data_IF_942649506863
#
_entry.id   IF_942649506863
#
_cell.length_a   1.000
_cell.length_b   1.000
_cell.length_c   1.000
_cell.angle_alpha   90.00
_cell.angle_beta   90.00
_cell.angle_gamma   90.00
#
_symmetry.space_group_name_H-M   'P 1'
#
loop_
_entity.id
_entity.type
_entity.pdbx_description
1 polymer ?
#
# COMPACT_ATOMS: atom_id res chain seq x y z
N UNK A 1 5.41 -24.39 31.19
CA UNK A 1 5.85 -23.71 30.48
C UNK A 1 6.17 -23.96 28.45
N UNK A 2 6.43 -25.52 28.12
CA UNK A 2 6.20 -26.19 27.03
C UNK A 2 4.37 -26.10 26.69
N UNK A 3 3.25 -25.86 27.31
CA UNK A 3 2.23 -25.61 27.19
C UNK A 3 1.62 -24.00 26.53
N UNK A 4 2.39 -23.35 26.75
CA UNK A 4 2.23 -21.96 26.37
C UNK A 4 2.47 -21.24 24.95
N UNK A 5 3.83 -22.13 24.66
CA UNK A 5 4.54 -22.00 23.45
C UNK A 5 3.69 -21.58 21.92
N UNK A 6 2.85 -22.59 22.00
CA UNK A 6 2.06 -22.16 20.46
C UNK A 6 1.07 -20.84 20.59
N UNK A 7 0.74 -20.83 22.01
CA UNK A 7 0.04 -19.18 21.95
C UNK A 7 0.77 -18.65 22.01
N UNK A 8 2.20 -18.18 22.34
CA UNK A 8 3.02 -17.00 22.33
C UNK A 8 3.35 -17.00 21.18
N UNK A 9 3.62 -18.22 20.26
CA UNK A 9 3.84 -17.99 18.83
C UNK A 9 2.40 -17.15 17.97
N UNK A 10 1.62 -17.69 18.15
CA UNK A 10 0.65 -17.13 17.77
C UNK A 10 0.01 -15.71 18.29
N UNK A 11 0.34 -15.31 19.07
CA UNK A 11 0.15 -14.19 19.11
C UNK A 11 1.18 -13.00 18.46
N UNK A 12 2.64 -13.53 18.49
CA UNK A 12 3.48 -13.13 17.79
C UNK A 12 3.31 -12.98 16.55
N UNK A 13 2.57 -13.76 15.71
CA UNK A 13 2.32 -13.60 13.95
C UNK A 13 1.15 -12.45 14.38
N UNK A 14 0.25 -12.34 14.86
CA UNK A 14 -0.98 -11.45 14.90
C UNK A 14 -0.22 -10.37 15.51
N UNK A 15 0.77 -9.84 15.74
CA UNK A 15 1.01 -8.29 15.89
C UNK A 15 1.42 -7.75 14.54
N UNK A 16 1.65 -7.97 13.43
CA UNK A 16 2.27 -7.49 12.36
C UNK A 16 0.95 -7.21 11.65
N UNK A 17 -0.18 -7.59 11.84
CA UNK A 17 -1.34 -7.35 11.13
C UNK A 17 -2.39 -6.42 12.23
N UNK A 18 -2.17 -6.91 13.83
CA UNK A 18 -2.25 -5.21 14.29
C UNK A 18 -1.89 -4.11 14.30
N UNK A 19 -0.81 -4.08 13.95
CA UNK A 19 -0.07 -3.11 13.85
C UNK A 19 -0.62 -2.52 12.45
N UNK A 20 -0.35 -3.59 11.11
CA UNK A 20 -0.94 -2.81 10.00
C UNK A 20 -2.44 -1.85 9.80
N UNK A 21 -3.33 -2.62 10.53
CA UNK A 21 -4.48 -2.15 10.50
C UNK A 21 -4.84 -0.82 11.78
N UNK A 22 -4.03 -0.98 12.87
CA UNK A 22 -3.75 0.50 13.63
C UNK A 22 -3.03 1.50 12.90
N UNK A 23 -2.18 1.59 12.07
CA UNK A 23 -1.57 2.57 10.96
C UNK A 23 -2.38 2.57 10.44
N UNK A 24 -3.12 2.18 9.51
CA UNK A 24 -3.79 2.26 8.30
C UNK A 24 -5.07 3.01 8.89
N UNK A 25 -5.84 2.41 10.40
CA UNK A 25 -6.96 3.49 10.73
C UNK A 25 -6.27 4.75 10.72
N UNK A 26 -5.22 4.95 11.82
CA UNK A 26 -4.41 5.96 12.26
C UNK A 26 -4.63 7.12 10.58
N UNK A 27 -4.18 6.94 9.95
CA UNK A 27 -3.84 7.50 8.85
C UNK A 27 -5.45 7.46 7.91
N UNK A 28 -6.16 7.21 8.24
CA UNK A 28 -7.58 7.33 7.60
C UNK A 28 -8.49 8.55 8.60
N UNK A 29 -7.99 8.22 9.64
CA UNK A 29 -8.68 9.13 10.76
C UNK A 29 -7.98 10.59 10.51
N UNK A 30 -6.99 10.74 10.60
CA UNK A 30 -6.14 11.87 10.44
C UNK A 30 -5.90 12.42 9.06
N UNK A 31 -6.96 11.60 7.48
CA UNK A 31 -6.23 12.09 6.55
C UNK A 31 -6.76 13.73 5.92
N UNK A 32 -7.31 14.05 6.68
CA UNK A 32 -7.59 15.57 6.61
C UNK A 32 -5.99 16.33 7.11
N UNK A 33 -5.16 15.71 7.96
CA UNK A 33 -4.24 16.48 8.32
C UNK A 33 -2.40 16.10 7.51
N UNK A 34 -2.86 15.19 6.72
CA UNK A 34 -1.99 14.51 5.58
C UNK A 34 -2.05 16.26 4.60
N UNK A 35 -0.34 16.24 4.17
CA UNK A 35 -0.29 17.35 3.10
C UNK A 35 -0.88 16.69 1.43
N UNK A 36 -1.52 17.54 1.54
CA UNK A 36 -2.57 18.09 -0.04
C UNK A 36 -1.80 18.36 -0.73
N UNK A 37 -1.77 17.39 -2.07
CA UNK A 37 -0.90 18.21 -3.25
C UNK A 37 -1.47 18.59 -4.35
N UNK A 38 -1.29 19.35 -5.08
CA UNK A 38 -2.43 19.35 -6.87
C UNK A 38 -1.20 19.63 -7.58
N UNK A 39 -1.45 18.76 -8.66
CA UNK A 39 -0.67 19.34 -9.41
C UNK A 39 -0.99 19.08 -10.90
N UNK A 40 -0.74 19.07 -12.48
CA UNK A 40 -1.09 19.22 -13.82
C UNK A 40 -0.45 17.86 -14.06
N UNK A 41 -1.49 17.49 -15.14
CA UNK A 41 -1.32 16.21 -15.79
C UNK A 41 -0.32 16.66 -17.35
N UNK A 42 0.50 16.32 -17.27
CA UNK A 42 1.33 16.38 -18.60
C UNK A 42 1.17 15.00 -19.82
N UNK A 43 0.50 14.06 -19.20
CA UNK A 43 0.86 12.63 -19.53
C UNK A 43 0.14 11.64 -18.74
N UNK A 44 0.01 10.63 -19.29
CA UNK A 44 -0.52 9.17 -18.52
C UNK A 44 0.08 8.01 -19.53
N UNK A 45 0.08 6.95 -18.70
CA UNK A 45 0.24 5.50 -19.49
C UNK A 45 0.12 4.43 -18.61
N UNK A 46 -1.65 4.06 -19.27
CA UNK A 46 -1.80 2.50 -18.47
C UNK A 46 -1.09 1.54 -18.89
N UNK A 47 -0.41 0.27 -18.34
CA UNK A 47 0.34 -0.53 -18.10
C UNK A 47 0.10 -1.65 -18.03
N UNK A 48 0.86 -2.84 -17.84
CA UNK A 48 0.87 -4.40 -17.37
C UNK A 48 -0.74 -4.80 -17.71
N UNK A 49 -0.64 -6.32 -17.75
CA UNK A 49 -1.78 -7.19 -17.84
C UNK A 49 -3.28 -6.66 -17.19
N UNK A 50 -3.96 -6.59 -18.26
CA UNK A 50 -5.15 -5.66 -18.13
C UNK A 50 -5.12 -4.38 -17.63
N UNK A 51 -4.28 -3.68 -17.76
CA UNK A 51 -4.39 -2.29 -17.69
C UNK A 51 -3.78 -2.03 -15.76
N UNK A 52 -3.35 -2.87 -15.32
CA UNK A 52 -3.43 -2.55 -13.91
C UNK A 52 -2.67 -1.34 -13.42
N UNK A 53 -1.67 -1.19 -14.03
CA UNK A 53 -1.48 0.66 -13.57
C UNK A 53 -1.37 1.54 -14.30
N UNK A 54 -1.21 2.87 -13.36
CA UNK A 54 -1.21 4.08 -14.60
C UNK A 54 0.02 4.80 -13.80
N UNK A 55 0.66 4.80 -14.71
CA UNK A 55 1.96 6.25 -14.75
C UNK A 55 1.26 7.61 -14.71
N UNK A 56 0.97 8.77 -13.96
CA UNK A 56 1.00 9.96 -14.30
C UNK A 56 1.97 10.79 -13.82
N UNK A 57 2.31 11.49 -15.59
CA UNK A 57 3.45 12.54 -15.39
C UNK A 57 3.13 13.67 -15.03
N UNK A 58 3.46 14.68 -14.17
CA UNK A 58 3.07 15.66 -13.33
C UNK A 58 3.64 17.02 -14.05
N UNK A 59 3.24 18.47 -14.19
CA UNK A 59 4.46 19.27 -14.60
C UNK A 59 3.31 20.51 -14.03
N UNK A 60 3.87 21.52 -14.25
CA UNK A 60 3.53 22.87 -13.82
C UNK A 60 2.22 23.22 -14.85
N UNK A 61 1.31 24.13 -14.16
CA UNK A 61 0.17 24.29 -15.03
C UNK A 61 0.48 25.20 -16.34
N UNK A 62 2.09 26.08 -16.05
CA UNK A 62 2.40 26.76 -16.93
C UNK A 62 3.15 26.02 -18.15
N UNK A 63 3.41 24.78 -17.84
CA UNK A 63 4.17 23.69 -19.00
C UNK A 63 2.87 22.84 -19.71
N UNK A 64 1.89 22.84 -18.72
CA UNK A 64 0.64 22.02 -19.43
C UNK A 64 0.04 22.52 -20.47
N UNK A 65 0.06 24.01 -20.16
CA UNK A 65 -0.74 24.86 -20.58
C UNK A 65 0.06 25.42 -21.92
N UNK A 66 1.01 25.27 -22.17
CA UNK A 66 2.08 25.62 -23.34
C UNK A 66 2.45 24.00 -24.63
N UNK A 67 2.03 23.20 -23.58
CA UNK A 67 2.07 22.04 -24.35
C UNK A 67 1.15 21.39 -25.26
N UNK A 68 1.26 20.98 -26.27
CA UNK A 68 -0.24 20.65 -27.25
C UNK A 68 -0.54 19.15 -27.15
N UNK A 69 0.25 18.37 -27.16
CA UNK A 69 0.03 17.08 -27.31
C UNK A 69 0.45 16.45 -25.67
N UNK A 70 0.36 15.28 -25.26
CA UNK A 70 0.89 15.16 -24.01
C UNK A 70 1.87 14.09 -24.33
N UNK A 71 3.10 14.50 -23.24
CA UNK A 71 4.31 14.12 -23.28
C UNK A 71 4.77 13.70 -22.11
N UNK A 72 5.64 12.19 -22.82
CA UNK A 72 5.98 11.21 -21.26
C UNK A 72 7.55 11.28 -20.88
N UNK A 73 8.25 11.97 -21.74
CA UNK A 73 9.42 12.51 -22.01
C UNK A 73 10.03 13.86 -21.38
N UNK A 74 10.94 14.19 -20.95
CA UNK A 74 11.45 15.12 -20.47
C UNK A 74 12.41 14.76 -18.81
N UNK A 75 12.90 15.76 -18.31
CA UNK A 75 12.87 15.67 -16.59
C UNK A 75 11.91 15.40 -15.65
N UNK A 76 10.71 14.40 -16.35
CA UNK A 76 9.62 13.69 -15.25
C UNK A 76 10.15 13.39 -14.01
N UNK A 77 10.98 14.04 -12.82
CA UNK A 77 11.63 13.10 -11.54
C UNK A 77 9.84 13.36 -11.10
N UNK A 78 9.06 13.87 -11.30
CA UNK A 78 7.65 13.30 -10.78
C UNK A 78 6.85 13.24 -11.62
N UNK A 79 6.85 11.40 -11.60
CA UNK A 79 5.34 10.66 -11.33
C UNK A 79 5.26 10.06 -10.78
N UNK A 80 3.49 9.96 -10.73
CA UNK A 80 2.77 9.20 -9.86
C UNK A 80 2.29 7.81 -10.45
N UNK A 81 2.74 7.01 -9.77
CA UNK A 81 2.10 5.12 -9.75
C UNK A 81 0.85 4.83 -9.56
N UNK A 82 -0.51 4.76 -9.95
CA UNK A 82 -2.13 4.44 -8.89
C UNK A 82 -1.98 2.58 -9.93
N UNK A 83 -1.94 1.93 -8.28
CA UNK A 83 -2.28 0.27 -8.91
C UNK A 83 -3.63 0.41 -9.19
N UNK A 84 -4.23 -0.93 -9.76
CA UNK A 84 -5.71 -0.71 -9.42
C UNK A 84 -5.42 -2.25 -8.91
N UNK A 85 -6.74 -1.83 -7.52
CA UNK A 85 -6.75 -3.55 -6.51
C UNK A 85 -8.16 -4.00 -7.31
N UNK A 86 -8.12 -5.50 -6.57
CA UNK A 86 -9.07 -6.18 -7.31
C UNK A 86 -10.71 -5.74 -7.22
N UNK A 87 -11.18 -4.49 -6.32
CA UNK A 87 -12.43 -4.16 -6.16
C UNK A 87 -12.86 -2.66 -6.54
N UNK A 88 -11.48 -1.91 -7.12
CA UNK A 88 -11.20 -0.62 -7.12
C UNK A 88 -10.62 -0.58 -8.95
N UNK A 89 -11.23 0.37 -9.37
CA UNK A 89 -10.95 0.92 -11.11
C UNK A 89 -9.85 1.80 -10.64
N UNK A 90 -9.17 2.31 -12.07
CA UNK A 90 -8.06 3.02 -11.98
C UNK A 90 -8.87 4.44 -12.23
N UNK A 91 -8.52 5.90 -11.42
CA UNK A 91 -9.11 6.97 -11.73
C UNK A 91 -9.11 7.27 -13.57
N UNK A 92 -9.80 7.48 -14.01
CA UNK A 92 -9.96 8.45 -15.21
C UNK A 92 -9.17 9.77 -15.37
N UNK A 93 -7.96 9.68 -15.29
CA UNK A 93 -7.19 11.33 -15.66
C UNK A 93 -6.83 10.92 -17.17
N UNK A 94 -7.22 12.23 -17.45
CA UNK A 94 -6.33 13.09 -18.74
C UNK A 94 -5.62 13.84 -18.75
N UNK A 95 -4.56 14.18 -20.06
CA UNK A 95 -4.27 15.10 -20.49
C UNK A 95 -4.75 16.51 -19.83
N UNK A 96 -3.82 17.58 -19.42
CA UNK A 96 -4.33 18.70 -18.92
C UNK A 96 -5.39 18.62 -17.75
N UNK A 97 -5.79 17.08 -16.96
CA UNK A 97 -6.57 17.24 -15.93
C UNK A 97 -5.68 17.95 -14.78
N UNK A 98 -6.26 18.69 -13.96
CA UNK A 98 -5.41 19.05 -12.19
C UNK A 98 -5.71 17.80 -11.59
N UNK A 99 -4.74 17.37 -10.70
CA UNK A 99 -4.99 16.65 -9.97
C UNK A 99 -5.20 16.35 -8.53
N UNK A 100 -5.64 16.06 -7.38
CA UNK A 100 -5.10 16.35 -5.83
C UNK A 100 -4.64 14.74 -5.45
N UNK A 101 -4.08 14.89 -4.67
CA UNK A 101 -3.52 13.29 -3.69
C UNK A 101 -2.69 13.86 -2.69
N UNK A 102 -2.95 12.91 -1.60
CA UNK A 102 -2.07 13.00 -0.35
C UNK A 102 -0.70 12.30 -0.38
N UNK A 103 -0.03 12.54 0.64
CA UNK A 103 1.45 11.81 0.50
C UNK A 103 1.59 11.26 1.81
N UNK A 104 1.51 10.46 2.27
CA UNK A 104 2.17 9.36 3.71
C UNK A 104 3.81 9.40 3.74
N UNK A 105 4.15 9.73 4.49
CA UNK A 105 5.56 10.12 4.85
C UNK A 105 5.66 9.18 6.22
N UNK A 106 6.03 7.72 6.01
CA UNK A 106 6.87 6.75 6.98
C UNK A 106 7.76 6.33 7.24
N UNK A 107 9.25 6.86 7.57
CA UNK A 107 10.48 6.77 7.96
C UNK A 107 11.05 5.11 8.08
N UNK A 108 9.89 4.43 9.16
CA UNK A 108 10.14 3.28 9.62
C UNK A 108 9.44 2.35 8.04
N UNK A 109 8.42 2.64 7.34
CA UNK A 109 8.25 1.82 6.14
C UNK A 109 9.27 2.18 4.99
N UNK A 110 9.81 3.33 4.65
CA UNK A 110 10.85 3.97 3.98
C UNK A 110 11.98 2.93 4.14
N UNK A 111 12.65 2.63 5.67
CA UNK A 111 13.46 2.35 5.87
C UNK A 111 13.52 0.22 5.15
N UNK A 112 12.57 0.11 5.90
CA UNK A 112 11.97 -1.30 4.98
C UNK A 112 11.93 -1.85 3.63
N UNK A 113 11.23 -0.69 3.57
CA UNK A 113 11.13 -0.47 1.72
C UNK A 113 12.38 -0.27 0.69
N UNK A 114 13.61 0.31 1.58
CA UNK A 114 14.44 1.23 0.62
C UNK A 114 14.15 1.83 -0.27
N UNK A 115 12.92 2.43 0.09
CA UNK A 115 12.42 3.76 -0.66
C UNK A 115 12.39 4.99 0.32
N UNK A 116 13.52 6.07 -0.42
CA UNK A 116 13.27 7.36 0.05
C UNK A 116 11.85 8.59 -0.12
N UNK A 117 11.07 8.06 -1.17
CA UNK A 117 10.44 8.82 -1.90
C UNK A 117 8.59 8.55 -1.12
N UNK A 118 8.10 9.66 -0.58
CA UNK A 118 6.83 9.90 0.07
C UNK A 118 5.54 8.50 -0.53
N UNK A 119 4.86 7.52 -0.01
CA UNK A 119 3.84 6.80 -0.63
C UNK A 119 2.95 8.01 -1.46
N UNK A 120 2.26 7.74 -2.58
CA UNK A 120 1.17 8.49 -2.88
C UNK A 120 -0.25 7.69 -3.20
N UNK A 121 -1.00 8.59 -2.47
CA UNK A 121 -2.12 7.86 -2.42
C UNK A 121 -3.48 8.64 -2.38
N UNK A 122 -4.68 8.16 -2.53
CA UNK A 122 -6.24 9.11 -3.49
C UNK A 122 -5.84 10.27 -4.18
N UNK A 123 -5.01 9.82 -5.49
CA UNK A 123 -4.82 10.02 -7.03
C UNK A 123 -6.47 10.57 -7.73
N UNK A 124 -6.98 12.03 -7.29
CA UNK A 124 -8.63 12.43 -8.01
C UNK A 124 -8.26 13.23 -9.22
N UNK A 125 -8.75 13.35 -10.16
CA UNK A 125 -9.12 14.37 -10.77
C UNK A 125 -9.68 15.46 -9.81
N UNK A 126 -9.67 16.76 -10.18
CA UNK A 126 -10.13 17.77 -9.22
C UNK A 126 -11.73 17.53 -9.64
N UNK A 127 -12.25 17.95 -8.15
CA UNK A 127 -13.92 17.83 -8.49
C UNK A 127 -14.15 16.64 -8.01
N UNK A 128 -13.39 15.68 -8.24
CA UNK A 128 -13.85 14.12 -7.86
C UNK A 128 -13.85 14.08 -5.87
N UNK A 129 -14.23 12.90 -5.38
CA UNK A 129 -13.73 12.74 -4.18
C UNK A 129 -13.27 11.49 -4.12
N UNK A 130 -11.95 11.14 -3.76
CA UNK A 130 -11.82 9.52 -3.10
C UNK A 130 -12.69 8.68 -1.95
N UNK A 131 -12.97 7.41 -2.57
CA UNK A 131 -13.99 6.48 -1.49
C UNK A 131 -13.04 6.07 -0.11
N UNK A 132 -13.33 6.65 1.10
CA UNK A 132 -12.87 6.16 1.95
C UNK A 132 -12.22 4.28 2.07
N UNK A 133 -13.02 3.97 0.98
CA UNK A 133 -12.83 2.40 1.16
C UNK A 133 -11.33 2.28 0.19
N UNK A 134 -11.14 3.04 -0.95
CA UNK A 134 -10.17 3.53 -1.98
C UNK A 134 -8.50 3.58 -0.92
N UNK A 135 -8.64 4.24 -0.39
CA UNK A 135 -7.67 5.18 0.43
C UNK A 135 -7.18 3.75 1.67
N UNK A 136 -8.15 3.59 2.64
CA UNK A 136 -7.82 1.91 2.80
C UNK A 136 -7.68 1.30 2.24
N UNK A 137 -7.45 0.70 1.07
CA UNK A 137 -6.85 -0.28 0.68
C UNK A 137 -5.74 0.24 -0.32
N UNK A 138 -5.51 1.41 -0.65
CA UNK A 138 -4.42 2.04 -0.73
C UNK A 138 -3.05 2.39 0.46
N UNK A 139 -3.85 2.44 1.55
CA UNK A 139 -2.84 2.61 2.76
C UNK A 139 -2.28 0.95 3.34
N UNK A 140 -3.33 -0.26 3.45
CA UNK A 140 -2.88 -1.33 3.45
C UNK A 140 -1.70 -2.06 2.19
N UNK A 141 -1.95 -1.48 1.32
CA UNK A 141 -0.51 -1.58 0.44
C UNK A 141 0.36 -0.79 0.09
N UNK A 142 0.47 -0.13 1.13
CA UNK A 142 1.36 0.92 1.57
C UNK A 142 2.35 -0.22 2.89
N UNK A 143 1.36 -0.37 3.71
CA UNK A 143 1.68 -1.19 4.50
C UNK A 143 2.36 -2.45 5.02
N UNK A 144 1.61 -3.37 3.25
CA UNK A 144 2.31 -4.83 3.56
C UNK A 144 3.59 -5.28 3.33
N UNK A 145 4.06 -4.36 2.94
CA UNK A 145 5.65 -4.80 2.75
C UNK A 145 6.16 -5.17 4.37
N UNK A 146 5.37 -4.26 5.16
CA UNK A 146 5.72 -4.55 6.98
C UNK A 146 5.45 -6.03 6.82
N UNK A 147 4.37 -6.06 6.44
CA UNK A 147 3.77 -7.52 7.09
C UNK A 147 4.71 -8.99 6.22
N UNK A 148 4.88 -9.22 4.78
CA UNK A 148 5.67 -10.27 3.97
C UNK A 148 6.62 -9.98 4.91
N UNK A 149 7.84 -9.27 5.41
CA UNK A 149 8.94 -8.95 5.93
C UNK A 149 8.74 -9.85 7.95
N UNK A 150 7.72 -9.55 8.13
CA UNK A 150 7.12 -9.73 9.35
C UNK A 150 7.39 -11.76 9.31
N UNK A 151 6.07 -11.88 8.01
CA UNK A 151 5.98 -13.39 7.73
C UNK A 151 7.90 -14.15 7.63
N UNK A 152 8.43 -13.35 6.67
CA UNK A 152 9.32 -14.63 6.93
C UNK A 152 10.58 -14.62 7.88
N UNK A 153 10.91 -13.37 8.97
CA UNK A 153 11.44 -13.35 10.56
C UNK A 153 10.62 -14.75 10.65
N UNK A 154 9.52 -14.67 10.85
CA UNK A 154 8.35 -15.96 11.29
C UNK A 154 8.35 -17.05 11.19
N UNK A 155 8.79 -17.13 9.35
CA UNK A 155 8.80 -18.91 8.72
C UNK A 155 10.48 -19.32 9.42
N UNK A 156 11.45 -18.14 9.53
CA UNK A 156 12.18 -18.64 10.17
C UNK A 156 12.56 -19.15 11.53
N UNK A 157 11.79 -18.40 12.35
CA UNK A 157 11.29 -19.24 13.59
C UNK A 157 10.68 -20.12 14.02
N UNK A 158 9.40 -20.22 12.43
CA UNK A 158 9.09 -21.70 13.19
C UNK A 158 9.73 -22.78 12.67
N UNK A 159 10.50 -22.42 11.14
CA UNK A 159 11.06 -23.55 11.06
C UNK A 159 12.42 -24.31 12.19
N UNK A 160 12.79 -23.29 13.02
CA UNK A 160 13.84 -23.31 13.68
C UNK A 160 12.96 -24.39 15.32
N UNK A 161 11.95 -23.84 15.61
CA UNK A 161 10.77 -24.66 16.60
C UNK A 161 10.45 -25.44 16.08
N UNK A 162 10.17 -25.83 14.38
CA UNK A 162 9.24 -27.10 13.81
C UNK A 162 8.35 -28.48 14.88
N UNK A 163 9.68 -29.02 15.04
CA UNK A 163 9.44 -30.06 16.11
C UNK A 163 9.16 -29.68 17.64
N UNK A 164 9.20 -28.74 17.70
CA UNK A 164 8.32 -28.25 19.12
C UNK A 164 7.27 -27.93 19.18
N UNK A 165 6.86 -26.89 17.81
CA UNK A 165 5.69 -26.27 17.37
C UNK A 165 4.22 -27.48 17.28
N UNK A 166 4.98 -28.04 16.00
CA UNK A 166 3.70 -29.24 15.31
C UNK A 166 3.66 -30.53 16.18
N UNK A 167 4.27 -31.00 17.19
CA UNK A 167 3.81 -32.06 18.04
C UNK A 167 2.47 -32.01 18.44
N UNK A 168 2.08 -31.02 18.78
CA UNK A 168 0.26 -30.86 19.33
C UNK A 168 -0.12 -30.14 18.40
N UNK A 169 -1.28 -30.79 18.32
CA UNK A 169 -2.65 -30.56 17.13
C UNK A 169 -3.38 -29.35 17.37
N UNK A 170 -3.33 -28.58 18.69
CA UNK A 170 -3.60 -27.60 18.89
C UNK A 170 -2.54 -26.16 18.46
N UNK A 171 -1.28 -26.60 18.08
CA UNK A 171 -0.77 -25.56 17.69
C UNK A 171 -0.54 -25.41 16.32
N UNK A 172 -1.54 -26.05 15.37
CA UNK A 172 -1.39 -26.17 13.78
C UNK A 172 -3.06 -24.86 13.77
N UNK A 173 -4.15 -25.11 14.54
CA UNK A 173 -4.89 -24.03 13.79
C UNK A 173 -4.74 -22.53 14.72
N UNK A 174 -4.05 -23.05 15.51
CA UNK A 174 -3.57 -21.22 15.99
C UNK A 174 -2.70 -20.53 14.85
N UNK A 175 -1.81 -21.27 14.29
CA UNK A 175 -0.87 -20.93 13.34
C UNK A 175 -1.93 -20.42 12.71
N UNK A 176 -2.93 -21.49 12.07
CA UNK A 176 -3.72 -21.32 10.83
C UNK A 176 -4.51 -19.38 10.60
N UNK A 177 -5.03 -19.22 11.70
CA UNK A 177 -5.71 -17.55 12.03
C UNK A 177 -4.66 -16.33 11.53
N UNK A 178 -3.44 -16.20 11.90
CA UNK A 178 -2.66 -15.56 11.30
C UNK A 178 -2.49 -15.42 9.64
N UNK A 179 -2.26 -16.69 9.09
CA UNK A 179 -2.01 -16.94 7.69
C UNK A 179 -3.75 -16.39 7.11
N UNK A 180 -4.68 -16.54 7.81
CA UNK A 180 -5.87 -16.78 6.95
C UNK A 180 -5.95 -14.83 6.97
N UNK A 181 -5.37 -14.29 7.94
CA UNK A 181 -5.89 -12.63 7.61
C UNK A 181 -4.63 -12.30 6.68
N UNK A 182 -3.74 -12.91 6.50
CA UNK A 182 -2.61 -12.44 5.36
C UNK A 182 -3.21 -12.87 4.05
N UNK A 183 -3.59 -13.77 3.94
CA UNK A 183 -4.03 -14.21 2.81
C UNK A 183 -5.66 -13.06 2.49
N UNK A 184 -6.44 -12.54 3.22
CA UNK A 184 -7.50 -11.78 3.09
C UNK A 184 -6.66 -10.89 2.95
N UNK A 185 -5.64 -10.02 3.18
CA UNK A 185 -5.14 -8.60 2.97
C UNK A 185 -4.42 -8.82 1.69
N UNK A 186 -3.47 -10.39 1.06
CA UNK A 186 -3.27 -10.53 -0.01
C UNK A 186 -4.22 -10.14 -1.14
N UNK A 187 -5.60 -10.91 -0.52
CA UNK A 187 -6.74 -10.47 -1.84
C UNK A 187 -7.35 -9.11 -1.61
N UNK A 188 -7.51 -8.20 -1.05
CA UNK A 188 -7.62 -7.06 -0.62
C UNK A 188 -7.15 -5.90 -1.75
N UNK A 189 -5.42 -6.38 -1.68
CA UNK A 189 -4.16 -5.46 -2.46
C UNK A 189 -3.94 -6.13 -3.69
#
# INVERSE_FOLDING_TARGET
MKKLLPYFIAIIFCLPNVFILYKTFDVLDNIDSLPKKTSWVRGCRYWGKRKRNLDIYLASEQEVKQMKEPSREGEADIYLRVKKFSFIDLPEIKFRDKITYYEIEDHFVYKMSFSNKPKIIGVVAEGNSVSRYHLFVEIIDFYQNLAYFAIFVLNLLVGKYYEKIFKTEKGLSLIFIPILFYIIIFIIT
#
